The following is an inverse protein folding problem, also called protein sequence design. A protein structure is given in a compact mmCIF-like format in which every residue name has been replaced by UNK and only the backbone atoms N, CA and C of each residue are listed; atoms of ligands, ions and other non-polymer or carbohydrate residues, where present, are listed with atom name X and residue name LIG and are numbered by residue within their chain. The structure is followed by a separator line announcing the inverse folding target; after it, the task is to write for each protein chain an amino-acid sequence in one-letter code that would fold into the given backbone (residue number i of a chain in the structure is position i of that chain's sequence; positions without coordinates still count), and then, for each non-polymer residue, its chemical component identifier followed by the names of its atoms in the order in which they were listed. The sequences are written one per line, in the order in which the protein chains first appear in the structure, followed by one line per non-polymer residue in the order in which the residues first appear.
data_IF_249951145613
#
_entry.id   IF_249951145613
#
_cell.length_a   1.000
_cell.length_b   1.000
_cell.length_c   1.000
_cell.angle_alpha   90.00
_cell.angle_beta   90.00
_cell.angle_gamma   90.00
#
_symmetry.space_group_name_H-M   'P 1'
#
loop_
_entity.id
_entity.type
_entity.pdbx_description
1 polymer ?
#
# COMPACT_ATOMS: atom_id res chain seq x y z
N UNK A 1 -44.83 5.67 -27.27
CA UNK A 1 -44.20 5.34 -28.41
C UNK A 1 -42.80 4.24 -28.38
N UNK A 2 -43.64 3.33 -28.42
CA UNK A 2 -42.47 2.29 -28.26
C UNK A 2 -41.37 2.23 -29.75
N UNK A 3 -40.10 2.22 -29.40
CA UNK A 3 -39.11 2.49 -30.46
C UNK A 3 -39.45 0.75 -31.32
N UNK A 4 -38.94 1.05 -32.61
CA UNK A 4 -38.69 -0.50 -33.29
C UNK A 4 -37.51 -1.19 -32.94
N UNK A 5 -36.97 -2.49 -32.63
CA UNK A 5 -36.29 -3.42 -32.38
C UNK A 5 -35.00 -2.74 -32.89
N UNK A 6 -34.70 -2.36 -34.51
CA UNK A 6 -34.02 -1.34 -35.12
C UNK A 6 -33.40 -0.34 -34.29
N UNK A 7 -34.70 0.85 -33.93
CA UNK A 7 -34.14 1.69 -33.54
C UNK A 7 -33.80 1.67 -31.69
N UNK A 8 -34.02 0.72 -30.82
CA UNK A 8 -33.20 0.31 -30.16
C UNK A 8 -32.04 -0.59 -30.48
N UNK A 9 -31.83 -0.76 -31.39
CA UNK A 9 -30.66 -1.56 -31.70
C UNK A 9 -29.12 -0.31 -32.14
N UNK A 10 -30.16 0.62 -32.99
CA UNK A 10 -29.50 2.03 -33.38
C UNK A 10 -29.12 2.91 -31.81
N UNK A 11 -29.87 2.91 -31.20
CA UNK A 11 -29.46 3.50 -30.10
C UNK A 11 -28.65 3.50 -29.05
N UNK A 12 -28.24 1.78 -29.35
CA UNK A 12 -27.24 1.22 -28.33
C UNK A 12 -26.07 1.33 -28.88
N UNK A 13 -25.85 1.43 -30.29
CA UNK A 13 -24.59 1.14 -30.77
C UNK A 13 -23.97 2.74 -31.05
N UNK A 14 -25.19 3.43 -31.09
CA UNK A 14 -24.94 5.59 -31.33
C UNK A 14 -24.26 5.71 -29.72
N UNK A 15 -24.49 4.87 -28.47
CA UNK A 15 -24.44 5.31 -27.21
C UNK A 15 -23.01 5.21 -26.75
N UNK A 16 -22.12 4.14 -27.48
CA UNK A 16 -20.87 2.72 -26.87
C UNK A 16 -19.71 3.33 -27.32
N UNK A 17 -19.79 3.97 -28.08
CA UNK A 17 -18.13 4.92 -28.35
C UNK A 17 -17.52 5.89 -27.40
N UNK A 18 -18.28 6.77 -26.71
CA UNK A 18 -17.86 7.89 -25.95
C UNK A 18 -17.55 7.09 -24.19
N UNK A 19 -17.96 6.64 -23.84
CA UNK A 19 -17.81 6.32 -22.13
C UNK A 19 -16.76 4.89 -22.47
N UNK A 20 -16.18 4.06 -23.37
CA UNK A 20 -15.32 3.20 -23.80
C UNK A 20 -13.82 3.96 -23.72
N UNK A 21 -14.37 5.00 -24.73
CA UNK A 21 -13.04 6.07 -25.35
C UNK A 21 -12.51 6.75 -23.81
N UNK A 22 -13.23 7.40 -22.75
CA UNK A 22 -12.99 7.70 -21.43
C UNK A 22 -12.58 6.94 -20.64
N UNK A 23 -13.11 5.57 -20.87
CA UNK A 23 -12.73 4.76 -19.91
C UNK A 23 -11.17 3.88 -20.13
N UNK A 24 -11.17 4.23 -21.51
CA UNK A 24 -9.18 3.74 -22.07
C UNK A 24 -8.64 4.67 -21.43
N UNK A 25 -8.46 6.24 -21.68
CA UNK A 25 -8.47 7.53 -21.21
C UNK A 25 -7.58 7.66 -19.92
N UNK A 26 -8.70 7.27 -19.36
CA UNK A 26 -8.79 6.87 -17.35
C UNK A 26 -8.08 6.09 -16.92
N UNK A 27 -7.77 5.04 -17.89
CA UNK A 27 -7.17 3.83 -17.46
C UNK A 27 -5.73 3.94 -17.81
N UNK A 28 -5.49 4.21 -19.04
CA UNK A 28 -4.10 5.03 -20.09
C UNK A 28 -3.59 6.24 -18.59
N UNK A 29 -4.30 7.11 -18.61
CA UNK A 29 -3.99 8.05 -17.54
C UNK A 29 -3.60 7.69 -15.95
N UNK A 30 -4.33 6.32 -15.45
CA UNK A 30 -3.93 5.80 -14.69
C UNK A 30 -2.72 5.07 -14.20
N UNK A 31 -2.46 4.22 -15.29
CA UNK A 31 -1.17 3.28 -15.88
C UNK A 31 -0.25 4.52 -15.89
N UNK A 32 -0.32 5.87 -17.02
CA UNK A 32 1.14 6.79 -16.77
C UNK A 32 1.29 7.18 -15.55
N UNK A 33 0.43 7.64 -14.65
CA UNK A 33 0.46 8.37 -13.32
C UNK A 33 1.13 7.31 -11.97
N UNK A 34 0.92 5.96 -12.42
CA UNK A 34 1.35 4.64 -11.71
C UNK A 34 3.04 5.04 -11.93
N UNK A 35 3.18 4.68 -13.08
CA UNK A 35 4.69 4.51 -13.68
C UNK A 35 5.10 5.51 -13.42
N UNK A 36 4.67 6.76 -13.55
CA UNK A 36 5.26 8.03 -13.07
C UNK A 36 5.61 8.36 -11.51
N UNK A 37 4.81 7.80 -10.70
CA UNK A 37 4.94 7.70 -9.62
C UNK A 37 6.00 6.78 -8.83
N UNK A 38 5.84 5.34 -9.77
CA UNK A 38 6.96 4.04 -9.36
C UNK A 38 8.39 4.99 -9.55
N UNK A 39 8.36 5.78 -10.87
CA UNK A 39 9.89 6.33 -11.62
C UNK A 39 10.36 7.40 -10.28
N UNK A 40 9.16 8.12 -9.56
CA UNK A 40 9.75 9.34 -8.51
C UNK A 40 10.03 8.64 -7.39
N UNK A 41 9.29 7.31 -7.05
CA UNK A 41 9.88 6.26 -5.84
C UNK A 41 11.60 5.96 -6.00
N UNK A 42 11.77 5.46 -7.08
CA UNK A 42 13.31 5.16 -8.10
C UNK A 42 14.12 6.21 -7.22
N UNK A 43 13.41 7.50 -7.87
CA UNK A 43 14.55 8.80 -8.31
C UNK A 43 14.86 8.99 -6.53
N UNK A 44 13.57 9.55 -5.81
CA UNK A 44 13.77 9.25 -4.18
C UNK A 44 14.44 8.11 -3.57
N UNK A 45 14.26 7.24 -3.70
CA UNK A 45 15.04 6.24 -2.64
C UNK A 45 16.88 5.94 -3.24
N UNK A 46 16.86 6.26 -4.82
CA UNK A 46 18.68 6.03 -5.30
C UNK A 46 19.56 7.57 -5.02
N UNK A 47 18.64 8.62 -4.57
CA UNK A 47 19.60 9.86 -4.31
C UNK A 47 19.21 9.91 -2.71
N UNK A 48 19.30 8.94 -2.00
CA UNK A 48 18.88 9.56 -0.98
C UNK A 48 20.82 9.12 0.15
N UNK A 49 20.84 10.15 0.98
CA UNK A 49 21.97 9.81 1.57
C UNK A 49 21.66 8.29 3.02
N UNK A 50 22.19 7.56 3.09
CA UNK A 50 22.67 6.28 3.42
C UNK A 50 23.45 6.33 4.22
N UNK A 51 23.27 6.19 5.82
CA UNK A 51 24.30 6.19 6.86
C UNK A 51 24.25 4.99 7.46
N UNK A 52 22.86 3.84 7.02
CA UNK A 52 22.94 2.42 7.51
C UNK A 52 22.70 2.21 9.21
N UNK A 53 21.38 3.13 9.73
CA UNK A 53 21.28 2.94 11.26
C UNK A 53 19.84 3.62 11.15
N UNK A 54 18.97 3.23 11.77
CA UNK A 54 17.87 3.92 12.06
C UNK A 54 17.70 3.74 13.96
N UNK A 55 16.61 4.69 13.97
CA UNK A 55 16.44 5.67 15.22
C UNK A 55 14.96 5.27 15.97
N UNK A 56 14.81 4.79 17.36
CA UNK A 56 13.90 4.31 17.66
C UNK A 56 13.62 4.03 19.03
N UNK A 57 13.06 4.08 20.41
CA UNK A 57 12.68 5.51 20.54
C UNK A 57 13.51 6.36 21.29
N UNK A 58 13.35 7.22 21.45
CA UNK A 58 14.11 8.46 21.96
C UNK A 58 15.54 8.59 21.94
N UNK A 59 15.48 8.60 20.33
CA UNK A 59 17.09 9.22 19.88
C UNK A 59 17.90 8.52 19.83
N UNK A 60 17.83 6.71 19.95
CA UNK A 60 18.64 5.22 20.37
C UNK A 60 18.39 4.71 19.21
N UNK A 61 19.75 4.65 19.14
CA UNK A 61 19.93 3.58 17.51
C UNK A 61 19.16 2.16 18.47
N UNK A 62 18.14 2.18 17.65
CA UNK A 62 17.43 0.54 17.29
C UNK A 62 17.92 -0.51 16.30
N UNK A 63 18.21 0.45 15.25
CA UNK A 63 18.60 -0.71 13.81
C UNK A 63 20.22 -0.48 13.70
N UNK A 64 20.93 -1.07 13.14
CA UNK A 64 22.30 -1.18 12.83
C UNK A 64 22.30 -1.99 11.04
N UNK A 65 22.48 -1.50 10.27
CA UNK A 65 22.86 -2.31 9.06
C UNK A 65 24.05 -2.94 9.40
N UNK A 66 24.26 -4.38 9.35
CA UNK A 66 26.01 -4.94 9.87
C UNK A 66 26.77 -4.32 8.32
N UNK A 67 28.02 -3.96 8.77
CA UNK A 67 28.97 -3.91 7.58
C UNK A 67 28.47 -2.46 6.93
N UNK A 68 27.09 -1.73 7.21
CA UNK A 68 26.79 -0.52 6.90
C UNK A 68 27.86 0.65 7.15
N UNK A 69 27.49 2.09 6.50
CA UNK A 69 28.49 2.87 7.27
C UNK A 69 28.55 3.31 8.69
N UNK A 70 27.42 3.17 9.47
CA UNK A 70 27.17 3.31 10.33
C UNK A 70 27.96 2.24 11.32
N UNK A 71 28.10 0.93 11.15
CA UNK A 71 28.53 0.16 11.66
C UNK A 71 29.99 0.64 11.65
N UNK A 72 30.68 0.40 10.01
CA UNK A 72 31.91 1.05 10.16
C UNK A 72 32.46 1.60 10.82
N UNK A 73 31.14 2.79 10.98
CA UNK A 73 32.34 4.24 11.67
C UNK A 73 32.17 3.95 13.49
N UNK A 74 31.97 2.43 13.81
CA UNK A 74 31.65 2.36 15.40
C UNK A 74 30.64 2.59 15.90
N UNK A 75 29.17 3.23 15.20
CA UNK A 75 28.01 3.45 16.01
C UNK A 75 27.51 1.39 16.53
N UNK A 76 26.86 2.03 17.63
CA UNK A 76 26.30 0.35 18.05
C UNK A 76 25.04 0.45 18.50
N UNK A 77 24.08 -0.17 18.42
CA UNK A 77 22.96 -0.05 18.81
C UNK A 77 22.71 -0.22 20.46
N UNK A 78 21.63 0.66 20.86
CA UNK A 78 21.43 1.26 22.01
C UNK A 78 21.88 2.51 22.45
N UNK A 79 22.82 2.66 21.62
CA UNK A 79 23.50 4.46 22.02
C UNK A 79 22.77 5.30 21.75
N UNK A 80 22.86 6.55 22.37
CA UNK A 80 21.87 7.58 22.34
C UNK A 80 22.13 8.49 22.02
N UNK A 81 21.90 9.48 20.56
CA UNK A 81 22.16 10.30 19.23
C UNK A 81 21.65 11.55 20.31
N UNK A 82 22.90 12.61 20.97
CA UNK A 82 22.41 13.67 21.30
C UNK A 82 22.24 14.90 20.15
N UNK A 83 23.61 15.07 19.45
CA UNK A 83 23.22 16.31 18.38
C UNK A 83 23.99 15.26 17.24
N UNK A 84 23.66 15.74 16.06
CA UNK A 84 24.02 15.59 14.55
C UNK A 84 24.30 16.79 13.83
N UNK A 85 25.27 17.04 13.60
CA UNK A 85 25.95 18.04 12.58
C UNK A 85 25.98 19.52 13.69
N UNK A 86 26.36 19.62 14.70
CA UNK A 86 26.58 20.37 15.95
C UNK A 86 24.98 20.73 16.53
N UNK A 87 23.48 20.01 15.50
CA UNK A 87 22.49 20.62 16.28
C UNK A 87 22.24 19.47 17.42
N UNK A 88 21.65 20.19 18.24
CA UNK A 88 20.32 19.12 19.02
C UNK A 88 19.48 18.12 18.36
N UNK A 89 19.54 17.09 18.48
CA UNK A 89 18.78 15.96 17.97
C UNK A 89 17.90 15.91 19.30
N UNK A 90 16.42 16.68 18.96
CA UNK A 90 15.30 16.44 20.15
C UNK A 90 14.72 15.11 19.50
N UNK A 91 14.45 14.92 18.63
CA UNK A 91 13.06 13.68 18.03
C UNK A 91 13.66 13.02 16.76
N UNK A 92 13.62 11.47 16.78
CA UNK A 92 13.38 10.60 15.67
C UNK A 92 12.83 11.53 14.51
N UNK A 93 12.00 12.61 14.20
CA UNK A 93 12.23 13.43 13.15
C UNK A 93 13.54 14.32 12.40
N UNK A 94 13.73 14.74 13.78
CA UNK A 94 15.02 15.48 13.55
C UNK A 94 16.25 14.89 12.67
N UNK A 95 16.39 13.20 13.28
CA UNK A 95 17.62 13.12 12.69
C UNK A 95 16.78 12.54 11.24
N UNK A 96 15.78 12.59 11.01
CA UNK A 96 14.96 12.06 9.90
C UNK A 96 15.22 13.34 8.96
N UNK A 97 14.90 14.49 8.94
CA UNK A 97 15.35 15.77 8.32
C UNK A 97 16.61 16.74 8.22
N UNK A 98 17.40 16.33 9.17
CA UNK A 98 18.98 16.41 9.04
C UNK A 98 20.06 15.56 8.44
N UNK A 99 19.24 14.48 8.24
CA UNK A 99 19.83 13.45 7.54
C UNK A 99 19.09 13.17 6.05
N UNK A 100 18.07 13.77 5.99
CA UNK A 100 17.94 13.61 4.62
C UNK A 100 18.28 15.34 3.76
N UNK A 101 18.42 16.28 4.49
CA UNK A 101 19.36 17.64 4.28
C UNK A 101 20.40 17.28 3.49
N UNK A 102 21.40 16.12 3.93
CA UNK A 102 22.18 15.97 3.32
C UNK A 102 22.68 15.26 2.01
N UNK A 103 23.61 15.17 1.27
CA UNK A 103 23.68 14.57 0.33
C UNK A 103 24.56 12.68 0.23
N UNK A 104 24.29 11.85 -0.76
CA UNK A 104 25.52 10.59 -0.62
C UNK A 104 27.01 11.52 -0.73
N UNK A 105 27.54 10.75 -0.33
CA UNK A 105 29.34 11.20 -0.72
C UNK A 105 29.26 12.29 0.62
N UNK A 106 28.40 12.64 1.41
CA UNK A 106 29.00 13.39 2.24
C UNK A 106 29.10 13.01 3.71
N UNK A 107 29.49 13.91 4.81
CA UNK A 107 29.99 13.13 6.03
C UNK A 107 28.78 13.67 7.28
N UNK A 108 28.51 12.67 8.09
CA UNK A 108 27.56 12.70 9.28
C UNK A 108 27.94 13.11 10.30
N UNK A 109 28.09 13.86 11.08
CA UNK A 109 29.10 13.85 12.59
C UNK A 109 28.10 13.80 14.05
N UNK A 110 27.83 12.57 14.51
CA UNK A 110 26.74 12.50 15.89
C UNK A 110 27.81 12.53 17.05
N UNK A 111 27.18 12.61 17.95
CA UNK A 111 27.62 12.70 19.12
C UNK A 111 26.62 11.99 20.38
N UNK A 112 27.42 10.59 20.54
CA UNK A 112 26.51 9.82 21.09
C UNK A 112 26.76 9.28 22.44
N UNK A 113 25.86 8.47 23.27
CA UNK A 113 25.84 8.33 24.59
C UNK A 113 25.75 6.95 24.58
N UNK A 114 26.45 6.15 25.16
CA UNK A 114 26.43 4.39 25.22
C UNK A 114 25.44 3.86 25.93
N UNK A 115 25.47 4.61 27.10
CA UNK A 115 24.77 4.81 28.80
C UNK A 115 24.12 6.23 29.14
N UNK A 116 23.54 5.94 30.54
CA UNK A 116 23.53 6.78 31.79
C UNK A 116 24.75 7.21 32.42
N UNK A 117 25.08 8.29 32.37
CA UNK A 117 26.30 8.83 32.30
C UNK A 117 27.42 8.56 31.62
N UNK A 118 27.50 8.34 30.86
CA UNK A 118 28.50 7.80 29.45
C UNK A 118 28.62 8.99 28.75
N UNK A 119 30.13 9.12 29.09
CA UNK A 119 30.63 10.47 28.36
C UNK A 119 30.27 10.36 27.22
N UNK A 120 30.08 12.11 26.46
CA UNK A 120 29.57 11.63 24.71
C UNK A 120 30.66 11.66 24.14
N UNK A 121 30.46 10.52 23.15
CA UNK A 121 31.32 10.22 21.92
C UNK A 121 31.24 10.73 20.66
N UNK A 122 31.96 11.36 19.76
CA UNK A 122 31.74 12.05 18.45
C UNK A 122 32.11 10.89 17.13
N UNK A 123 31.48 10.89 16.70
CA UNK A 123 31.06 9.85 15.26
C UNK A 123 31.38 10.37 14.16
N UNK A 124 31.93 10.19 13.18
CA UNK A 124 31.55 10.68 11.95
C UNK A 124 31.55 9.69 10.61
N UNK A 125 30.41 9.54 10.27
CA UNK A 125 29.79 8.67 9.42
C UNK A 125 29.64 8.88 8.15
N UNK A 126 30.51 8.66 6.92
CA UNK A 126 30.21 8.95 5.48
C UNK A 126 29.06 8.51 5.30
N UNK A 127 28.39 9.66 4.41
CA UNK A 127 27.18 8.55 3.79
C UNK A 127 27.30 7.93 2.59
N UNK A 128 26.99 7.23 2.02
CA UNK A 128 26.99 6.27 1.12
C UNK A 128 25.57 6.44 0.26
N UNK A 129 25.41 5.91 -0.92
CA UNK A 129 24.11 5.64 -2.00
C UNK A 129 23.62 4.21 -1.05
N UNK A 130 22.81 4.51 -0.93
CA UNK A 130 21.90 3.21 -0.37
C UNK A 130 22.64 1.66 -1.31
N UNK A 131 22.57 0.23 -1.26
CA UNK A 131 22.47 -0.54 -1.62
C UNK A 131 21.19 -0.42 -2.65
N UNK A 132 20.87 -1.06 -4.01
CA UNK A 132 20.56 -1.15 -4.88
C UNK A 132 19.00 -1.68 -3.82
N UNK A 133 17.92 -1.58 -3.59
CA UNK A 133 17.38 -2.65 -2.76
C UNK A 133 16.81 -3.65 -3.70
N UNK A 134 17.11 -4.65 -3.39
CA UNK A 134 16.24 -5.71 -4.00
C UNK A 134 14.80 -6.09 -4.20
N UNK A 135 14.20 -5.57 -3.21
CA UNK A 135 12.84 -4.75 -2.69
C UNK A 135 12.71 -4.13 -4.34
N UNK A 136 13.17 -3.08 -4.64
CA UNK A 136 12.80 -2.49 -6.07
C UNK A 136 12.89 -3.42 -7.31
N UNK A 137 13.38 -4.26 -6.95
CA UNK A 137 13.52 -5.11 -8.64
C UNK A 137 12.64 -6.24 -8.24
N UNK A 138 12.13 -6.44 -7.10
CA UNK A 138 10.75 -6.96 -6.85
C UNK A 138 9.62 -6.42 -6.92
N UNK A 139 9.52 -5.35 -6.37
CA UNK A 139 8.77 -4.23 -6.68
C UNK A 139 8.15 -3.59 -8.09
N UNK A 140 9.14 -3.48 -9.07
CA UNK A 140 8.94 -3.22 -10.41
C UNK A 140 8.88 -5.06 -11.44
N UNK A 141 9.12 -6.05 -10.70
CA UNK A 141 9.07 -7.15 -10.91
C UNK A 141 7.50 -7.55 -11.40
N UNK A 142 6.97 -7.22 -9.75
CA UNK A 142 5.16 -7.09 -9.03
C UNK A 142 4.56 -6.36 -10.53
N UNK A 143 5.05 -4.98 -10.13
CA UNK A 143 4.29 -3.94 -10.95
C UNK A 143 4.31 -4.70 -12.62
N UNK A 144 5.19 -4.80 -13.07
CA UNK A 144 4.75 -5.45 -14.64
C UNK A 144 3.63 -6.70 -14.55
N UNK A 145 3.65 -7.60 -13.33
CA UNK A 145 2.77 -8.45 -13.44
C UNK A 145 1.37 -7.98 -13.09
N UNK A 146 1.34 -7.00 -12.07
CA UNK A 146 0.19 -6.62 -11.86
C UNK A 146 -0.34 -5.53 -12.96
N UNK A 147 0.06 -4.88 -13.73
CA UNK A 147 0.02 -4.10 -15.06
C UNK A 147 -0.56 -4.81 -16.42
N UNK A 148 0.10 -6.26 -16.40
CA UNK A 148 -0.39 -6.98 -17.68
C UNK A 148 -1.68 -7.63 -17.16
N UNK A 149 -1.79 -8.25 -15.87
CA UNK A 149 -3.04 -8.81 -15.40
C UNK A 149 -4.18 -8.15 -15.88
N UNK A 150 -4.04 -6.83 -15.00
CA UNK A 150 -5.22 -5.85 -14.91
C UNK A 150 -5.74 -5.74 -16.63
N UNK A 151 -4.34 -5.22 -17.23
CA UNK A 151 -5.35 -4.93 -18.45
C UNK A 151 -5.11 -6.28 -19.65
N UNK A 152 -4.46 -7.13 -19.34
CA UNK A 152 -5.01 -8.44 -19.81
C UNK A 152 -6.30 -9.26 -19.75
N UNK A 153 -6.60 -9.05 -18.22
CA UNK A 153 -7.95 -8.99 -17.91
C UNK A 153 -9.50 -8.12 -18.46
N UNK A 154 -8.96 -6.48 -18.46
CA UNK A 154 -9.89 -5.76 -18.97
C UNK A 154 -9.79 -5.42 -20.31
N UNK A 155 -8.67 -6.05 -21.88
CA UNK A 155 -9.05 -6.16 -22.66
C UNK A 155 -9.58 -6.83 -23.01
N UNK A 156 -9.33 -8.65 -22.70
CA UNK A 156 -9.84 -9.53 -22.58
C UNK A 156 -11.98 -9.67 -22.67
N UNK A 157 -12.07 -8.97 -21.74
CA UNK A 157 -13.89 -8.77 -21.51
C UNK A 157 -14.01 -6.78 -21.23
N UNK A 158 -13.89 -5.69 -21.83
CA UNK A 158 -14.03 -4.13 -21.66
C UNK A 158 -15.46 -4.12 -20.94
N UNK A 159 -16.36 -4.88 -21.69
CA UNK A 159 -18.01 -4.15 -20.76
C UNK A 159 -17.96 -5.42 -20.16
N UNK A 160 -17.36 -6.32 -19.65
CA UNK A 160 -17.72 -6.95 -18.40
C UNK A 160 -17.69 -6.87 -16.95
N UNK A 161 -18.57 -6.20 -16.32
CA UNK A 161 -18.50 -5.08 -14.69
C UNK A 161 -17.53 -5.49 -13.96
N UNK A 162 -18.00 -7.45 -13.80
CA UNK A 162 -16.88 -8.34 -12.65
C UNK A 162 -15.18 -7.56 -13.08
N UNK A 163 -14.87 -7.74 -14.58
CA UNK A 163 -13.57 -8.30 -15.00
C UNK A 163 -13.21 -6.84 -14.68
N UNK A 164 -13.96 -5.25 -15.11
CA UNK A 164 -13.48 -4.21 -14.42
C UNK A 164 -13.20 -4.07 -13.32
N UNK A 165 -14.37 -4.14 -12.43
CA UNK A 165 -14.00 -4.08 -10.71
C UNK A 165 -12.79 -4.90 -10.28
N UNK A 166 -12.36 -6.16 -10.54
CA UNK A 166 -11.14 -6.76 -10.45
C UNK A 166 -10.00 -6.14 -10.94
N UNK A 167 -9.82 -5.46 -12.17
CA UNK A 167 -8.93 -4.48 -12.70
C UNK A 167 -8.51 -3.42 -11.82
N UNK A 168 -9.51 -2.49 -10.98
CA UNK A 168 -9.35 -2.01 -10.34
C UNK A 168 -9.12 -2.12 -8.87
N UNK A 169 -9.58 -3.24 -8.35
CA UNK A 169 -9.25 -4.01 -7.08
C UNK A 169 -7.24 -4.31 -7.24
N UNK A 170 -7.10 -4.80 -8.75
CA UNK A 170 -5.48 -4.57 -8.94
C UNK A 170 -4.62 -3.83 -8.90
N UNK A 171 -5.13 -3.09 -9.02
CA UNK A 171 -4.61 -1.20 -9.76
C UNK A 171 -4.45 -0.89 -8.21
N UNK A 172 -5.50 -0.87 -7.38
CA UNK A 172 -5.58 -0.03 -6.49
C UNK A 172 -4.55 -0.88 -5.12
N UNK A 173 -4.57 -1.87 -5.22
CA UNK A 173 -3.85 -3.26 -3.67
C UNK A 173 -2.43 -2.77 -4.29
N UNK A 174 -2.48 -2.16 -5.93
CA UNK A 174 -0.91 -2.18 -5.96
C UNK A 174 -0.26 -0.58 -6.08
N UNK A 175 -1.56 0.16 -5.87
CA UNK A 175 -1.00 1.68 -5.41
C UNK A 175 -0.52 1.63 -3.93
N UNK A 176 -1.58 0.95 -3.24
CA UNK A 176 -1.32 0.79 -1.56
C UNK A 176 0.23 0.17 -1.43
N UNK A 177 -0.06 -1.05 -2.23
CA UNK A 177 1.87 -1.60 -1.86
C UNK A 177 2.86 -0.60 -2.28
N UNK A 178 3.03 0.31 -3.29
CA UNK A 178 3.75 1.21 -3.64
C UNK A 178 3.82 1.96 -2.48
N UNK A 179 2.63 2.65 -1.74
CA UNK A 179 3.14 3.31 -0.58
C UNK A 179 3.37 3.28 0.53
N UNK A 180 3.09 1.89 0.87
CA UNK A 180 3.00 1.50 2.30
C UNK A 180 4.58 0.76 2.41
N UNK A 181 5.54 0.88 1.86
CA UNK A 181 6.67 0.44 2.54
C UNK A 181 7.61 1.74 2.99
N UNK A 182 6.81 2.76 3.68
CA UNK A 182 8.20 3.88 3.89
C UNK A 182 7.16 4.79 4.80
N UNK A 183 7.24 3.90 5.86
CA UNK A 183 6.76 4.53 7.02
C UNK A 183 7.15 6.27 7.01
N UNK A 184 8.41 6.37 6.97
CA UNK A 184 9.32 7.22 7.29
C UNK A 184 8.97 8.33 6.18
N UNK A 185 8.61 8.09 4.78
CA UNK A 185 8.27 8.97 3.85
C UNK A 185 6.61 9.32 3.48
N UNK A 186 6.21 8.44 4.26
CA UNK A 186 4.54 8.65 4.35
C UNK A 186 4.52 9.78 5.13
N UNK A 187 4.95 9.41 6.67
CA UNK A 187 5.19 10.92 7.26
C UNK A 187 6.30 12.23 6.66
N UNK A 188 6.87 12.04 5.98
CA UNK A 188 7.97 12.88 5.28
C UNK A 188 7.07 13.43 4.28
N UNK A 189 6.12 12.81 3.33
CA UNK A 189 5.91 13.36 2.66
C UNK A 189 3.98 13.81 2.31
N UNK A 190 3.22 14.05 2.66
CA UNK A 190 1.69 14.31 2.78
C UNK A 190 0.96 13.74 1.93
N UNK A 191 1.45 13.96 0.05
CA UNK A 191 0.81 13.63 -0.94
C UNK A 191 1.07 12.40 -0.72
N UNK A 192 2.16 11.60 -0.57
CA UNK A 192 2.28 9.96 -0.57
C UNK A 192 1.17 9.68 0.62
N UNK A 193 1.47 10.01 1.51
CA UNK A 193 0.82 9.53 2.37
C UNK A 193 -0.98 9.51 2.53
N UNK A 194 -1.51 10.61 1.61
CA UNK A 194 -2.88 10.68 1.27
C UNK A 194 -2.91 9.67 0.37
N UNK A 195 -2.43 9.40 -0.69
CA UNK A 195 -2.45 8.62 -2.01
C UNK A 195 -2.45 6.68 -1.46
N UNK A 196 -1.66 7.06 -0.34
CA UNK A 196 -1.55 5.42 0.77
C UNK A 196 -3.29 5.69 1.11
N UNK A 197 -3.70 6.42 1.87
CA UNK A 197 -5.22 5.97 2.74
C UNK A 197 -6.26 5.69 1.73
N UNK A 198 -6.06 6.68 0.81
CA UNK A 198 -7.14 6.77 -0.13
C UNK A 198 -7.68 5.48 -1.04
N UNK A 199 -5.92 4.88 -1.41
CA UNK A 199 -5.54 3.61 -2.36
C UNK A 199 -5.97 2.01 -1.76
N UNK A 200 -5.41 2.53 -0.38
CA UNK A 200 -5.60 1.11 0.77
C UNK A 200 -6.92 1.01 1.43
N UNK A 201 -7.48 1.89 1.28
CA UNK A 201 -9.28 2.31 2.21
C UNK A 201 -10.40 1.73 0.25
N UNK A 202 -10.44 2.44 -0.24
CA UNK A 202 -11.09 1.86 -1.95
C UNK A 202 -11.08 0.25 -1.67
N UNK A 203 -9.94 0.32 -1.91
CA UNK A 203 -10.12 -1.24 -2.37
C UNK A 203 -10.31 -2.69 -1.35
N UNK A 204 -11.34 -2.12 -0.26
CA UNK A 204 -11.95 -2.86 0.38
C UNK A 204 -13.36 -2.48 -0.38
N UNK A 205 -14.74 -1.81 -0.21
CA UNK A 205 -15.59 -1.55 -0.93
C UNK A 205 -15.44 -1.92 -2.30
N UNK A 206 -14.02 -2.12 -3.17
CA UNK A 206 -13.92 -2.74 -4.66
C UNK A 206 -14.11 -3.90 -4.39
N UNK A 207 -13.28 -4.93 -3.57
CA UNK A 207 -13.66 -6.08 -3.27
C UNK A 207 -15.07 -6.74 -3.14
N UNK A 208 -15.84 -5.72 -2.57
CA UNK A 208 -17.25 -6.27 -2.35
C UNK A 208 -18.03 -5.76 -3.50
N UNK A 209 -17.80 -4.70 -3.71
CA UNK A 209 -18.21 -4.89 -5.27
C UNK A 209 -18.38 -6.24 -6.33
N UNK A 210 -17.14 -6.25 -6.42
CA UNK A 210 -16.73 -7.36 -6.84
C UNK A 210 -18.04 -8.70 -6.42
N UNK A 211 -17.66 -8.94 -5.53
CA UNK A 211 -17.97 -9.96 -5.20
C UNK A 211 -20.12 -10.27 -4.97
N UNK A 212 -20.52 -8.87 -5.20
CA UNK A 212 -22.00 -8.63 -5.52
C UNK A 212 -22.20 -8.49 -7.31
N UNK A 213 -21.19 -8.53 -7.75
CA UNK A 213 -21.41 -8.57 -9.29
C UNK A 213 -20.72 -10.28 -9.79
N UNK A 214 -19.93 -10.47 -9.03
CA UNK A 214 -19.26 -12.10 -9.46
C UNK A 214 -19.80 -13.21 -9.41
N UNK A 215 -20.39 -14.44 -9.26
CA UNK A 215 -20.02 -14.56 -10.59
C UNK A 215 -21.72 -14.19 -11.45
N UNK A 216 -22.75 -14.01 -10.98
CA UNK A 216 -24.17 -13.60 -11.26
C UNK A 216 -23.85 -12.21 -10.10
N UNK A 217 -24.88 -11.47 -10.61
CA UNK A 217 -25.24 -10.39 -10.16
C UNK A 217 -25.97 -10.70 -8.88
N UNK A 218 -26.01 -9.68 -7.74
CA UNK A 218 -26.90 -10.28 -6.45
C UNK A 218 -27.33 -9.40 -6.41
N UNK A 219 -28.94 -10.10 -5.90
CA UNK A 219 -30.14 -9.73 -6.02
C UNK A 219 -30.54 -8.20 -5.34
N UNK A 220 -29.26 -8.12 -4.32
CA UNK A 220 -29.57 -6.25 -3.39
C UNK A 220 -28.71 -5.34 -4.48
N UNK A 221 -27.98 -5.76 -5.73
CA UNK A 221 -27.59 -4.96 -6.48
C UNK A 221 -28.41 -4.63 -7.86
N UNK A 222 -29.34 -6.25 -8.00
CA UNK A 222 -29.84 -5.89 -9.43
C UNK A 222 -30.81 -5.35 -9.35
N UNK A 223 -30.90 -4.10 -10.23
CA UNK A 223 -31.68 -2.71 -10.47
C UNK A 223 -31.77 -1.38 -9.20
N UNK A 224 -30.73 -1.58 -8.34
CA UNK A 224 -30.66 -0.89 -7.75
C UNK A 224 -29.57 0.11 -7.74
N UNK A 225 -29.30 0.85 -8.29
CA UNK A 225 -27.73 1.78 -8.80
C UNK A 225 -27.26 2.29 -7.26
N UNK A 226 -28.02 3.00 -6.82
CA UNK A 226 -28.04 3.47 -6.24
C UNK A 226 -27.15 2.99 -4.35
N UNK A 227 -27.45 1.31 -4.49
CA UNK A 227 -26.70 0.24 -3.66
C UNK A 227 -25.22 0.36 -3.53
N UNK A 228 -24.86 0.25 -4.87
CA UNK A 228 -23.55 0.19 -5.51
C UNK A 228 -22.63 1.63 -5.14
N UNK A 229 -23.28 3.33 -5.33
CA UNK A 229 -22.75 4.29 -4.62
C UNK A 229 -22.45 4.00 -3.13
N UNK A 230 -23.58 3.55 -2.34
CA UNK A 230 -24.08 3.72 -1.07
C UNK A 230 -22.47 2.69 -0.29
N UNK A 231 -21.96 1.61 -0.83
CA UNK A 231 -21.20 0.80 -0.59
C UNK A 231 -19.70 1.10 -0.52
N UNK A 232 -19.54 2.40 -1.49
CA UNK A 232 -18.17 3.26 -1.05
C UNK A 232 -18.31 4.30 0.18
N UNK A 233 -19.52 5.18 0.72
CA UNK A 233 -19.85 5.69 1.39
C UNK A 233 -18.48 5.78 2.84
N UNK A 234 -19.07 4.66 3.53
CA UNK A 234 -18.24 4.63 4.45
C UNK A 234 -15.86 4.42 4.43
N UNK A 235 -16.00 4.18 3.45
CA UNK A 235 -14.62 4.19 3.14
C UNK A 235 -14.12 5.29 2.52
N UNK A 236 -14.88 6.33 1.57
CA UNK A 236 -14.43 7.59 1.14
C UNK A 236 -14.79 8.48 2.66
N UNK A 237 -16.10 8.01 3.17
CA UNK A 237 -15.88 9.52 4.52
C UNK A 237 -14.78 8.97 5.76
N UNK A 238 -14.33 8.12 5.75
CA UNK A 238 -13.39 7.60 6.72
C UNK A 238 -11.63 7.46 5.86
N UNK A 239 -11.61 7.53 4.39
CA UNK A 239 -10.68 8.31 4.00
C UNK A 239 -10.44 9.83 3.68
N UNK A 240 -11.23 10.01 3.82
CA UNK A 240 -11.65 12.15 3.81
C UNK A 240 -11.45 12.78 5.41
N UNK A 241 -11.74 11.71 6.21
CA UNK A 241 -11.48 11.77 7.61
C UNK A 241 -10.08 11.77 7.72
N UNK A 242 -9.26 10.92 8.05
CA UNK A 242 -8.20 10.31 7.92
C UNK A 242 -7.10 11.20 7.06
N UNK A 243 -7.48 11.63 5.97
CA UNK A 243 -6.40 13.14 5.19
C UNK A 243 -6.74 14.01 5.78
N UNK A 244 -7.49 14.57 6.60
CA UNK A 244 -7.93 15.92 7.50
C UNK A 244 -6.89 16.10 8.55
N UNK A 245 -7.31 14.57 9.47
CA UNK A 245 -6.48 14.35 10.57
C UNK A 245 -4.90 14.23 10.22
N UNK A 246 -4.37 13.64 9.27
CA UNK A 246 -3.09 13.35 8.74
C UNK A 246 -2.38 14.22 8.11
N UNK A 247 -2.75 15.84 7.73
CA UNK A 247 -2.62 16.92 7.79
C UNK A 247 -2.28 17.59 9.23
N UNK A 248 -3.32 17.65 9.78
CA UNK A 248 -3.33 18.32 10.94
C UNK A 248 -2.24 17.85 12.25
N UNK A 249 -1.74 16.17 12.20
CA UNK A 249 -0.48 15.44 12.70
C UNK A 249 0.64 16.04 11.97
N UNK A 250 0.80 16.21 10.85
CA UNK A 250 1.89 16.98 10.21
C UNK A 250 2.48 17.47 11.04
N UNK A 251 1.80 19.00 11.14
CA UNK A 251 2.29 19.75 11.56
C UNK A 251 2.59 19.53 13.30
N UNK A 252 2.30 18.66 14.02
CA UNK A 252 2.12 18.24 14.86
C UNK A 252 3.05 17.36 15.52
N UNK A 253 3.62 16.12 15.02
CA UNK A 253 4.66 15.26 14.67
C UNK A 253 6.14 15.69 15.15
N UNK A 254 5.81 17.03 15.35
CA UNK A 254 7.63 17.75 15.85
C UNK A 254 7.70 17.89 16.64
N UNK A 255 7.25 17.39 17.93
CA UNK A 255 7.09 17.51 18.88
C UNK A 255 7.50 15.85 19.74
N UNK A 256 9.02 15.79 20.21
CA UNK A 256 8.94 14.45 20.95
C UNK A 256 7.82 13.84 22.14
N UNK A 257 7.75 15.19 22.62
CA UNK A 257 6.44 14.79 24.05
C UNK A 257 5.34 13.94 23.64
N UNK A 258 5.02 14.24 22.33
CA UNK A 258 3.23 13.53 21.79
C UNK A 258 4.00 12.00 21.67
N UNK A 259 4.83 11.54 21.49
CA UNK A 259 5.39 10.21 21.10
C UNK A 259 4.01 9.12 21.70
N UNK A 260 3.31 9.33 22.98
CA UNK A 260 2.44 8.50 23.40
C UNK A 260 1.13 8.65 23.01
N UNK A 261 1.01 9.77 22.66
CA UNK A 261 -0.64 10.26 21.76
C UNK A 261 -0.42 9.76 20.22
N UNK A 262 0.75 9.81 19.16
CA UNK A 262 1.07 9.27 18.41
C UNK A 262 0.82 7.99 18.38
N UNK A 263 1.94 7.47 18.94
CA UNK A 263 1.08 5.90 19.32
C UNK A 263 -0.20 5.12 19.22
N UNK A 264 -0.96 5.65 20.24
CA UNK A 264 -2.46 5.63 20.08
C UNK A 264 -2.86 6.30 18.99
N UNK A 265 -2.58 7.31 18.55
CA UNK A 265 -3.51 7.48 17.45
C UNK A 265 -3.22 6.24 16.20
N UNK A 266 -1.76 5.86 15.74
CA UNK A 266 -1.36 4.98 14.60
C UNK A 266 -1.95 3.43 15.41
N UNK A 267 -2.19 3.28 16.47
CA UNK A 267 -3.17 2.35 17.01
C UNK A 267 -4.69 2.58 16.78
N UNK A 268 -5.00 3.83 16.64
CA UNK A 268 -6.37 4.39 16.89
C UNK A 268 -6.80 4.00 15.24
N UNK A 269 -5.87 4.30 14.34
CA UNK A 269 -5.90 4.24 12.82
C UNK A 269 -6.26 3.12 12.59
N UNK A 270 -5.31 2.30 12.62
CA UNK A 270 -5.42 0.60 12.35
C UNK A 270 -6.64 -0.04 12.54
N UNK A 271 -6.59 0.08 14.00
CA UNK A 271 -7.58 -0.76 13.99
C UNK A 271 -9.00 -0.51 13.96
N UNK A 272 -9.28 0.85 13.52
CA UNK A 272 -10.68 1.15 13.02
C UNK A 272 -10.94 0.89 12.03
N UNK A 273 -9.34 0.92 10.63
CA UNK A 273 -9.11 0.63 9.23
C UNK A 273 -9.39 -0.97 9.63
N UNK A 274 -8.84 -2.03 10.39
CA UNK A 274 -8.97 -3.10 10.32
C UNK A 274 -10.56 -3.55 10.55
N UNK A 275 -10.93 -2.86 11.57
CA UNK A 275 -12.37 -2.96 11.50
C UNK A 275 -13.49 -3.08 10.37
N UNK A 276 -12.83 -1.93 9.78
CA UNK A 276 -13.45 -1.25 8.64
C UNK A 276 -13.30 -2.47 7.42
N UNK A 277 -12.00 -2.90 7.39
CA UNK A 277 -11.88 -3.79 6.61
C UNK A 277 -12.10 -5.00 6.16
N UNK A 278 -12.27 -5.76 7.68
CA UNK A 278 -13.30 -6.52 8.22
C UNK A 278 -14.35 -6.96 8.00
N UNK A 279 -15.36 -5.70 8.20
CA UNK A 279 -16.90 -5.82 7.71
C UNK A 279 -16.48 -5.72 6.26
N UNK A 280 -16.09 -5.21 5.68
CA UNK A 280 -16.20 -5.62 4.28
C UNK A 280 -15.59 -6.49 3.27
N UNK A 281 -14.83 -7.30 4.14
CA UNK A 281 -14.10 -8.86 3.53
C UNK A 281 -15.50 -10.06 3.81
N UNK A 282 -15.78 -9.85 5.40
CA UNK A 282 -16.79 -10.85 5.67
C UNK A 282 -18.11 -10.52 4.78
N UNK A 283 -18.90 -9.09 4.72
CA UNK A 283 -19.94 -8.93 3.86
C UNK A 283 -19.60 -9.78 2.31
N UNK A 284 -17.84 -9.17 1.48
CA UNK A 284 -17.85 -10.35 0.79
C UNK A 284 -18.10 -11.16 0.29
N UNK A 285 -17.10 -12.68 1.75
CA UNK A 285 -17.32 -13.50 1.78
C UNK A 285 -18.64 -14.04 2.40
N UNK A 286 -19.98 -13.73 2.82
CA UNK A 286 -21.19 -13.73 3.01
C UNK A 286 -21.70 -13.99 1.82
N UNK A 287 -21.67 -12.99 0.67
CA UNK A 287 -21.97 -12.55 -0.61
C UNK A 287 -21.68 -13.87 -1.31
N UNK A 288 -20.54 -13.96 -1.27
CA UNK A 288 -19.90 -15.43 -1.97
C UNK A 288 -19.91 -16.88 -1.46
N UNK A 289 -20.53 -17.03 -0.43
CA UNK A 289 -20.77 -18.28 0.39
C UNK A 289 -22.30 -18.32 0.17
N UNK A 290 -22.88 -17.49 0.24
CA UNK A 290 -24.14 -17.41 -0.23
C UNK A 290 -24.67 -17.64 -2.33
N UNK A 291 -23.98 -17.13 -2.45
CA UNK A 291 -23.96 -17.67 -4.14
C UNK A 291 -23.67 -19.20 -4.19
N UNK A 292 -22.42 -19.53 -3.68
CA UNK A 292 -22.38 -20.89 -3.68
C UNK A 292 -23.11 -22.09 -3.12
N UNK A 293 -23.61 -21.82 -2.27
CA UNK A 293 -24.89 -22.57 -1.89
C UNK A 293 -25.85 -22.61 -3.15
N UNK A 294 -26.27 -21.64 -3.51
CA UNK A 294 -27.39 -21.14 -4.56
C UNK A 294 -27.13 -21.61 -5.86
N UNK A 295 -25.46 -21.81 -6.01
CA UNK A 295 -24.85 -22.09 -7.40
C UNK A 295 -25.26 -23.00 -7.69
N UNK A 296 -25.13 -23.09 -9.76
CA UNK A 296 -24.40 -24.27 -9.92
C UNK A 296 -23.45 -24.99 -9.94
N UNK A 297 -22.92 -25.97 -10.53
CA UNK A 297 -21.95 -26.60 -10.31
C UNK A 297 -20.42 -25.95 -10.86
N UNK A 298 -21.00 -24.75 -12.05
CA UNK A 298 -20.11 -23.61 -12.20
C UNK A 298 -20.45 -22.45 -11.59
N UNK A 299 -20.93 -22.59 -11.14
CA UNK A 299 -20.84 -21.13 -10.37
C UNK A 299 -19.89 -21.68 -9.03
N UNK A 300 -20.41 -22.65 -8.51
CA UNK A 300 -19.29 -23.57 -7.09
C UNK A 300 -17.89 -23.69 -7.76
N UNK A 301 -17.40 -24.31 -8.32
CA UNK A 301 -16.30 -24.16 -9.36
C UNK A 301 -15.23 -22.86 -9.55
N UNK A 302 -16.16 -21.71 -9.96
CA UNK A 302 -15.08 -20.27 -10.32
C UNK A 302 -15.05 -19.74 -8.39
N UNK A 303 -16.08 -20.05 -7.29
CA UNK A 303 -16.22 -19.40 -6.02
C UNK A 303 -15.09 -20.01 -5.37
N UNK A 304 -14.81 -21.65 -5.83
CA UNK A 304 -14.16 -22.45 -5.31
C UNK A 304 -12.66 -22.35 -5.43
N UNK A 305 -12.02 -21.98 -6.81
CA UNK A 305 -11.01 -21.37 -7.29
C UNK A 305 -10.42 -19.81 -6.64
N UNK A 306 -11.39 -19.15 -6.58
CA UNK A 306 -11.54 -17.59 -6.17
C UNK A 306 -11.00 -17.60 -4.86
N UNK A 307 -11.42 -18.72 -3.94
CA UNK A 307 -11.28 -19.09 -2.39
C UNK A 307 -9.87 -19.48 -2.39
N UNK A 308 -9.73 -20.68 -3.19
CA UNK A 308 -8.29 -21.21 -3.23
C UNK A 308 -6.83 -19.89 -3.33
N UNK A 309 -7.20 -19.24 -4.60
CA UNK A 309 -6.23 -18.22 -4.77
C UNK A 309 -6.29 -17.24 -4.28
N UNK A 310 -7.45 -17.13 -3.05
CA UNK A 310 -6.85 -16.44 -2.05
C UNK A 310 -6.77 -16.58 -0.37
N UNK A 311 -6.83 -17.79 -0.21
CA UNK A 311 -6.05 -18.65 1.01
C UNK A 311 -4.25 -19.01 0.65
N UNK A 312 -4.33 -18.94 -0.57
CA UNK A 312 -2.47 -18.91 -1.41
C UNK A 312 -2.36 -17.67 -0.81
N UNK A 313 -2.94 -16.64 -0.93
CA UNK A 313 -2.05 -15.42 -0.96
C UNK A 313 -2.14 -14.87 0.80
N UNK A 314 -3.19 -15.12 1.22
CA UNK A 314 -2.95 -15.16 2.68
C UNK A 314 -1.73 -15.85 3.64
N UNK A 315 -1.52 -16.78 3.61
CA UNK A 315 -0.78 -17.99 4.47
C UNK A 315 0.75 -17.03 4.00
N UNK A 316 1.32 -16.51 2.80
CA UNK A 316 2.53 -15.64 2.95
C UNK A 316 2.19 -14.56 3.51
N UNK A 317 1.08 -13.86 3.50
CA UNK A 317 0.75 -12.61 4.33
C UNK A 317 0.82 -12.95 5.73
N UNK A 318 0.34 -13.59 6.46
CA UNK A 318 0.16 -14.47 7.76
C UNK A 318 1.94 -14.60 8.24
N UNK A 319 2.60 -15.13 7.28
CA UNK A 319 4.44 -15.26 7.60
C UNK A 319 4.87 -13.67 7.69
N UNK A 320 4.67 -12.66 6.94
CA UNK A 320 4.98 -10.99 7.30
C UNK A 320 4.38 -10.61 8.62
N UNK A 321 3.53 -10.70 8.78
CA UNK A 321 2.26 -9.76 9.78
C UNK A 321 3.07 -11.30 11.32
N UNK A 322 3.80 -12.34 11.11
CA UNK A 322 4.41 -12.66 12.12
C UNK A 322 5.58 -12.17 12.33
N UNK A 323 6.50 -11.93 11.16
CA UNK A 323 7.47 -11.49 11.02
C UNK A 323 7.59 -9.69 11.71
N UNK A 324 6.65 -9.18 11.24
CA UNK A 324 6.74 -7.69 11.50
C UNK A 324 6.04 -7.74 12.77
N UNK A 325 5.95 -8.63 13.57
CA UNK A 325 5.22 -8.75 15.13
C UNK A 325 6.58 -8.72 16.04
N UNK A 326 7.15 -9.93 15.70
CA UNK A 326 8.23 -10.62 16.26
C UNK A 326 9.81 -9.62 16.05
N UNK A 327 10.03 -8.59 14.89
CA UNK A 327 10.69 -8.02 14.70
C UNK A 327 10.25 -6.08 14.77
N UNK A 328 9.26 -5.77 15.58
CA UNK A 328 8.55 -4.77 15.48
C UNK A 328 9.91 -3.45 14.80
N UNK A 329 10.67 -3.43 15.80
CA UNK A 329 11.71 -2.23 15.59
C UNK A 329 12.34 -2.31 14.45
N UNK A 330 12.69 -3.27 13.64
CA UNK A 330 13.37 -3.59 12.07
C UNK A 330 12.00 -3.36 11.12
N UNK A 331 10.56 -3.97 11.47
CA UNK A 331 9.23 -3.49 10.60
C UNK A 331 9.16 -1.73 10.25
N UNK A 332 9.08 -1.42 11.44
CA UNK A 332 9.26 0.25 11.78
C UNK A 332 10.32 1.06 10.84
N UNK A 333 11.25 0.61 11.13
CA UNK A 333 12.49 1.36 10.25
C UNK A 333 12.93 0.71 8.98
N UNK A 334 12.00 -0.15 8.09
CA UNK A 334 12.30 -0.39 6.83
C UNK A 334 12.85 -1.78 6.65
N UNK A 335 13.19 -2.45 7.47
CA UNK A 335 14.32 -3.51 7.63
C UNK A 335 13.97 -5.01 7.18
N UNK A 336 12.22 -4.85 7.07
CA UNK A 336 11.52 -5.97 6.20
C UNK A 336 12.06 -6.33 4.89
N UNK A 337 12.31 -7.59 4.57
CA UNK A 337 12.59 -7.91 3.10
C UNK A 337 11.52 -7.66 2.84
N UNK A 338 11.36 -6.59 1.08
CA UNK A 338 10.58 -6.52 0.80
C UNK A 338 9.79 -7.63 -1.13
N UNK A 339 10.69 -7.88 -0.75
CA UNK A 339 10.69 -9.26 -1.47
C UNK A 339 9.44 -10.23 -1.56
N UNK A 340 9.23 -10.53 -0.19
CA UNK A 340 8.19 -11.56 0.36
C UNK A 340 6.95 -10.43 -0.37
N UNK A 341 6.73 -9.19 0.59
CA UNK A 341 5.54 -8.59 0.17
C UNK A 341 4.80 -8.57 -0.94
N UNK A 342 6.12 -8.40 -2.26
CA UNK A 342 5.54 -8.74 -3.49
C UNK A 342 4.95 -10.22 -3.69
N UNK A 343 6.15 -11.10 -4.09
CA UNK A 343 5.78 -12.29 -4.13
C UNK A 343 3.98 -12.93 -3.67
N UNK A 344 3.73 -12.18 -2.12
CA UNK A 344 2.31 -12.43 -1.74
C UNK A 344 1.47 -12.05 -2.51
N UNK A 345 1.40 -10.65 -2.83
CA UNK A 345 0.50 -10.18 -3.53
C UNK A 345 -0.08 -10.61 -4.94
N UNK A 346 1.27 -11.25 -5.68
CA UNK A 346 0.82 -12.02 -7.25
C UNK A 346 0.57 -13.59 -6.72
N UNK A 347 0.85 -14.33 -5.64
CA UNK A 347 0.37 -15.14 -5.08
C UNK A 347 -1.56 -15.31 -4.93
N UNK A 348 -1.98 -14.34 -4.58
CA UNK A 348 -3.42 -13.52 -4.31
C UNK A 348 -4.17 -13.86 -5.62
N UNK A 349 -3.22 -12.95 -6.43
CA UNK A 349 -4.04 -11.79 -7.36
C UNK A 349 -3.95 -13.11 -9.41
N UNK A 350 -2.91 -13.85 -9.02
CA UNK A 350 -2.70 -14.52 -10.37
C UNK A 350 -3.47 -15.55 -10.57
N UNK A 351 -3.53 -16.22 -9.65
CA UNK A 351 -4.86 -17.58 -9.86
C UNK A 351 -6.44 -16.73 -10.00
N UNK A 352 -6.44 -15.79 -9.43
CA UNK A 352 -7.67 -15.20 -9.49
C UNK A 352 -8.26 -14.74 -10.58
N UNK A 353 -7.14 -13.83 -11.43
CA UNK A 353 -6.75 -13.19 -12.46
C UNK A 353 -6.99 -14.46 -13.91
N UNK A 354 -6.58 -15.81 -13.42
CA UNK A 354 -6.53 -16.75 -14.41
C UNK A 354 -7.78 -17.20 -14.10
N UNK A 355 -8.20 -17.22 -13.24
CA UNK A 355 -9.89 -17.81 -13.33
C UNK A 355 -10.82 -16.83 -13.96
N UNK A 356 -10.81 -15.69 -13.58
CA UNK A 356 -11.48 -14.75 -14.57
C UNK A 356 -11.32 -14.93 -16.03
N UNK A 357 -10.01 -14.99 -16.60
CA UNK A 357 -9.57 -15.16 -18.00
C UNK A 357 -9.79 -16.38 -18.68
N UNK A 358 -10.25 -17.31 -18.01
CA UNK A 358 -10.96 -18.60 -18.43
C UNK A 358 -12.28 -19.12 -18.12
N UNK A 359 -12.65 -18.05 -17.66
CA UNK A 359 -14.45 -18.06 -17.14
C UNK A 359 -14.89 -17.94 -19.00
N UNK A 360 -15.74 -18.85 -19.26
CA UNK A 360 -16.27 -18.87 -20.45
C UNK A 360 -17.69 -17.88 -20.31
#
# INVERSE_FOLDING_TARGET
MKLTPAGEECLATALTPGWRRLANIMLALLVLAVTAYGFMMIRLVLHRPYAGFGVYPFNRVAYLDRHGPADRAGLREGMLIVTMNGERVGSVLDTVRQLEALQPGGEVVLQVKSGQGAAISTIRIKLEKPPLPTFLIFATFAYLVFISLALFVYYRRPDDPPVVAFAMVTLTGFISMLTSFAFRETIAYPVVNIVRIWSSLITFPLILHFALRFPVTHEWVRGRPFVQVLIYVPAVAFAGYLTVRSMALFDAALDPTLVHEILQDILWVSTRTMFLALAYLLSGFYVLARSYRRGTPQIRTQIRTLLIGSLIGIFPMSVLIYEGVTNYARFLLGGLNPPLTITFALALLVPTGLALGLYR
#
